data_IF_841769660504
#
_entry.id   IF_841769660504
#
_cell.length_a   1.000
_cell.length_b   1.000
_cell.length_c   1.000
_cell.angle_alpha   90.00
_cell.angle_beta   90.00
_cell.angle_gamma   90.00
#
_symmetry.space_group_name_H-M   'P 1'
#
loop_
_entity.id
_entity.type
_entity.pdbx_description
1 polymer ?
#
# COMPACT_ATOMS: atom_id res chain seq x y z
N UNK A 1 7.07 7.79 14.40
CA UNK A 1 6.00 6.70 15.54
C UNK A 1 5.34 5.72 15.33
N UNK A 2 4.45 5.78 14.36
CA UNK A 2 3.42 4.55 14.28
C UNK A 2 4.42 3.32 13.81
N UNK A 3 5.29 3.62 12.92
CA UNK A 3 5.81 1.81 12.64
C UNK A 3 6.97 1.21 13.63
N UNK A 4 7.89 2.13 14.88
CA UNK A 4 8.47 2.10 15.54
C UNK A 4 8.64 2.12 17.01
N UNK A 5 8.49 1.43 17.32
CA UNK A 5 8.43 1.64 18.78
C UNK A 5 9.14 3.29 19.77
N UNK A 6 7.90 3.88 20.21
CA UNK A 6 8.27 5.14 20.74
C UNK A 6 9.76 5.37 21.11
N UNK A 7 10.31 4.56 21.82
CA UNK A 7 11.31 4.51 23.20
C UNK A 7 12.75 4.40 21.77
N UNK A 8 12.35 3.74 21.02
CA UNK A 8 13.84 3.91 20.02
C UNK A 8 13.76 4.98 19.13
N UNK A 9 12.51 5.60 18.64
CA UNK A 9 12.35 6.74 17.81
C UNK A 9 12.75 7.98 18.46
N UNK A 10 12.69 8.25 19.79
CA UNK A 10 13.06 9.42 20.41
C UNK A 10 14.57 8.77 21.15
N UNK A 11 15.44 7.79 20.99
CA UNK A 11 16.57 7.29 21.56
C UNK A 11 17.16 7.95 20.25
N UNK A 12 16.61 7.65 19.13
CA UNK A 12 17.24 8.18 17.33
C UNK A 12 17.27 9.54 17.35
N UNK A 13 15.79 10.16 17.71
CA UNK A 13 15.63 11.50 17.88
C UNK A 13 16.62 12.44 18.81
N UNK A 14 16.95 11.82 19.99
CA UNK A 14 17.73 12.35 20.76
C UNK A 14 19.36 12.77 20.71
N UNK A 15 19.86 11.34 20.12
CA UNK A 15 21.41 10.99 19.74
C UNK A 15 21.86 11.01 18.22
N UNK A 16 20.97 11.36 17.60
CA UNK A 16 20.88 11.73 16.25
C UNK A 16 22.10 10.54 15.42
N UNK A 17 22.30 9.82 16.37
CA UNK A 17 23.26 8.52 16.13
C UNK A 17 22.70 8.26 14.87
N UNK A 18 23.61 7.57 13.56
CA UNK A 18 23.18 6.54 12.66
C UNK A 18 22.56 5.29 12.91
N UNK A 19 21.44 4.67 12.37
CA UNK A 19 20.81 3.90 12.46
C UNK A 19 21.20 2.56 11.13
N UNK A 20 21.67 1.42 11.00
CA UNK A 20 22.17 0.65 9.72
C UNK A 20 21.12 0.11 9.11
N UNK A 21 21.33 -0.60 8.24
CA UNK A 21 20.62 -1.21 7.20
C UNK A 21 19.27 -2.51 8.11
N UNK A 22 20.00 -2.99 9.12
CA UNK A 22 19.96 -4.37 9.55
C UNK A 22 19.05 -3.98 10.61
N UNK A 23 19.80 -3.02 12.22
CA UNK A 23 18.82 -2.19 12.69
C UNK A 23 17.43 -1.53 12.31
N UNK A 24 17.12 -0.69 11.19
CA UNK A 24 16.06 -0.17 10.73
C UNK A 24 15.21 -1.35 10.17
N UNK A 25 15.90 -2.84 10.11
CA UNK A 25 14.97 -4.15 9.78
C UNK A 25 14.24 -4.82 10.88
N UNK A 26 15.32 -4.74 11.96
CA UNK A 26 15.00 -5.52 13.19
C UNK A 26 13.87 -4.11 13.43
N UNK A 27 13.76 -3.38 13.85
CA UNK A 27 12.56 -2.31 14.61
C UNK A 27 11.28 -1.84 13.57
N UNK A 28 11.20 -2.28 12.35
CA UNK A 28 10.31 -2.44 11.80
C UNK A 28 10.51 -0.90 10.98
N UNK A 29 11.40 -0.30 10.47
CA UNK A 29 11.62 1.03 9.58
C UNK A 29 11.24 0.58 8.56
N UNK A 30 12.15 -0.22 7.86
CA UNK A 30 11.76 -0.40 6.50
C UNK A 30 11.59 -2.09 6.83
N UNK A 31 11.21 -2.75 5.58
CA UNK A 31 10.05 -3.84 5.06
C UNK A 31 11.65 -5.13 4.82
N UNK A 32 12.49 -4.76 4.06
CA UNK A 32 14.05 -5.58 3.70
C UNK A 32 14.96 -4.78 3.23
N UNK A 33 16.27 -5.72 3.41
CA UNK A 33 17.49 -5.09 3.38
C UNK A 33 17.81 -5.97 2.67
N UNK A 34 18.61 -5.55 1.75
CA UNK A 34 19.45 -6.15 -0.11
C UNK A 34 21.34 -5.70 0.26
N UNK A 35 21.68 -6.88 -0.14
CA UNK A 35 23.14 -6.70 -0.07
C UNK A 35 23.59 -5.33 -0.97
N UNK A 36 23.14 -5.12 -2.35
CA UNK A 36 23.63 -4.75 -3.15
C UNK A 36 22.31 -3.79 -3.69
N UNK A 37 22.91 -2.63 -4.48
CA UNK A 37 21.60 -1.70 -5.04
C UNK A 37 21.16 -2.63 -6.32
N UNK A 38 21.89 -3.29 -6.79
CA UNK A 38 21.02 -4.29 -8.04
C UNK A 38 20.26 -4.98 -7.39
N UNK A 39 20.60 -6.06 -6.52
CA UNK A 39 19.84 -6.69 -5.92
C UNK A 39 18.31 -6.10 -5.49
N UNK A 40 18.55 -4.82 -4.88
CA UNK A 40 17.10 -3.71 -3.84
C UNK A 40 16.70 -3.59 -5.03
N UNK A 41 17.00 -3.15 -6.44
CA UNK A 41 16.38 -2.61 -7.16
C UNK A 41 15.67 -3.98 -7.79
N UNK A 42 15.99 -5.21 -8.05
CA UNK A 42 15.40 -6.26 -8.45
C UNK A 42 14.47 -6.83 -7.76
N UNK A 43 14.36 -6.41 -6.32
CA UNK A 43 13.29 -7.15 -4.95
C UNK A 43 12.30 -5.87 -5.00
N UNK A 44 12.63 -4.47 -5.68
CA UNK A 44 11.92 -4.14 -5.39
C UNK A 44 10.21 -3.91 -6.97
N UNK A 45 11.56 -4.22 -7.43
CA UNK A 45 10.55 -4.53 -8.86
C UNK A 45 9.67 -5.66 -8.87
N UNK A 46 10.23 -6.57 -8.29
CA UNK A 46 9.15 -7.95 -8.12
C UNK A 46 8.60 -7.46 -7.57
N UNK A 47 8.41 -6.93 -6.38
CA UNK A 47 7.46 -6.16 -5.40
C UNK A 47 6.00 -5.58 -6.45
N UNK A 48 6.39 -4.50 -7.10
CA UNK A 48 6.04 -3.45 -7.84
C UNK A 48 5.03 -4.25 -8.75
N UNK A 49 6.10 -5.64 -9.52
CA UNK A 49 5.25 -6.20 -10.37
C UNK A 49 3.87 -7.11 -9.66
N UNK A 50 3.94 -7.51 -8.43
CA UNK A 50 2.83 -8.34 -7.72
C UNK A 50 1.84 -7.54 -7.25
N UNK A 51 2.16 -6.18 -6.91
CA UNK A 51 1.49 -5.34 -6.89
C UNK A 51 0.15 -4.71 -8.17
N UNK A 52 1.04 -4.76 -9.01
CA UNK A 52 0.20 -4.19 -10.62
C UNK A 52 -0.47 -5.18 -10.95
N UNK A 53 -0.42 -6.44 -10.34
CA UNK A 53 -1.17 -7.64 -10.69
C UNK A 53 -2.30 -7.93 -10.04
N UNK A 54 -2.62 -6.89 -9.31
CA UNK A 54 -4.07 -7.04 -8.56
C UNK A 54 -4.94 -5.68 -8.78
N UNK A 55 -6.55 -5.73 -8.61
CA UNK A 55 -7.40 -4.65 -9.43
C UNK A 55 -6.65 -3.55 -8.89
N UNK A 56 -6.11 -2.42 -9.55
CA UNK A 56 -5.78 -1.17 -9.06
C UNK A 56 -7.12 -0.22 -7.74
N UNK A 57 -8.32 -0.67 -8.31
CA UNK A 57 -9.08 0.35 -7.14
C UNK A 57 -9.20 -0.45 -5.92
N UNK A 58 -8.88 -1.96 -5.80
CA UNK A 58 -8.88 -2.50 -4.64
C UNK A 58 -6.89 -2.00 -3.69
N UNK A 59 -6.20 -1.94 -4.75
CA UNK A 59 -4.78 -1.37 -3.88
C UNK A 59 -5.20 -0.07 -3.75
N UNK A 60 -5.80 0.80 -4.29
CA UNK A 60 -6.25 1.82 -4.02
C UNK A 60 -6.96 2.35 -2.74
N UNK A 61 -8.30 1.18 -2.88
CA UNK A 61 -8.81 0.90 -1.72
C UNK A 61 -7.98 0.86 -0.04
N UNK A 62 -7.32 -0.22 -0.57
CA UNK A 62 -6.27 -1.27 1.26
C UNK A 62 -5.92 0.48 1.06
N UNK A 63 -4.84 1.32 0.38
CA UNK A 63 -4.14 2.13 0.64
C UNK A 63 -4.97 3.39 1.45
N UNK A 64 -6.20 3.67 0.96
CA UNK A 64 -7.01 4.57 1.54
C UNK A 64 -7.32 4.33 2.83
N UNK A 65 -7.75 3.14 3.04
CA UNK A 65 -8.55 2.78 4.21
C UNK A 65 -7.21 2.25 5.56
N UNK A 66 -5.87 1.87 4.97
CA UNK A 66 -5.05 1.67 5.87
C UNK A 66 -4.18 3.36 6.76
N UNK A 67 -4.39 4.15 5.63
CA UNK A 67 -4.09 5.50 5.79
C UNK A 67 -4.83 5.91 6.60
N UNK A 68 -6.58 5.77 6.84
CA UNK A 68 -7.42 6.20 7.34
C UNK A 68 -7.67 6.12 8.76
N UNK A 69 -7.27 4.59 8.84
CA UNK A 69 -7.16 3.69 10.03
C UNK A 69 -6.21 3.83 11.14
N UNK A 70 -4.93 5.04 10.59
CA UNK A 70 -4.26 5.12 11.08
C UNK A 70 -4.84 6.24 12.35
N UNK A 71 -5.35 7.32 12.12
CA UNK A 71 -5.63 8.39 12.91
C UNK A 71 -7.12 8.17 13.34
N UNK A 72 -8.06 7.53 13.22
CA UNK A 72 -9.31 7.17 14.09
C UNK A 72 -9.76 5.86 14.41
N UNK A 73 -10.55 5.73 14.72
CA UNK A 73 -10.99 4.66 15.37
C UNK A 73 -11.33 3.10 14.91
N UNK A 74 -11.61 2.20 15.05
CA UNK A 74 -11.49 0.59 14.68
C UNK A 74 -12.73 0.85 14.00
N UNK A 75 -13.65 1.45 15.08
CA UNK A 75 -15.35 1.57 14.40
C UNK A 75 -15.60 2.62 13.19
N UNK A 76 -15.06 3.88 12.98
CA UNK A 76 -14.85 4.34 11.92
C UNK A 76 -14.30 4.07 10.66
N UNK A 77 -13.09 3.14 11.18
CA UNK A 77 -12.47 2.22 9.95
C UNK A 77 -13.01 1.69 9.06
N UNK A 78 -13.97 0.75 9.95
CA UNK A 78 -14.60 -0.53 9.68
C UNK A 78 -16.07 0.10 8.79
N UNK A 79 -16.53 1.81 9.39
CA UNK A 79 -17.61 2.29 8.42
C UNK A 79 -17.31 3.00 7.11
N UNK A 80 -15.49 3.26 7.07
CA UNK A 80 -15.23 4.09 6.18
C UNK A 80 -15.15 3.05 5.23
N UNK A 81 -14.39 2.14 4.97
CA UNK A 81 -14.55 0.80 4.49
C UNK A 81 -15.52 0.34 3.54
N UNK A 82 -16.91 -0.45 4.47
CA UNK A 82 -17.66 -0.08 4.20
C UNK A 82 -18.65 0.71 2.93
N UNK A 83 -18.64 1.89 3.22
CA UNK A 83 -18.68 2.85 2.21
C UNK A 83 -18.37 2.70 1.13
N UNK A 84 -17.20 2.63 1.46
CA UNK A 84 -15.37 2.35 0.04
C UNK A 84 -15.85 1.28 -0.53
N UNK A 85 -16.56 0.33 0.01
CA UNK A 85 -17.04 -1.46 -0.59
C UNK A 85 -18.41 -1.17 -1.04
N UNK A 86 -19.08 -0.32 -0.61
CA UNK A 86 -20.50 0.06 -1.47
C UNK A 86 -20.71 0.54 -2.54
N UNK A 87 -19.48 1.57 -2.56
CA UNK A 87 -19.42 2.47 -3.45
C UNK A 87 -18.65 2.41 -5.03
N UNK A 88 -17.30 1.20 -4.13
CA UNK A 88 -16.45 1.79 -5.29
C UNK A 88 -16.23 0.14 -6.01
N UNK A 89 -16.69 -1.10 -4.93
CA UNK A 89 -16.29 -2.09 -5.32
C UNK A 89 -17.45 -2.64 -7.06
N UNK A 90 -16.72 -3.10 -7.92
CA UNK A 90 -16.84 -2.98 -9.03
C UNK A 90 -17.51 -4.35 -9.21
N UNK A 91 -18.68 -5.05 -9.66
CA UNK A 91 -18.64 -6.73 -10.05
C UNK A 91 -17.75 -7.21 -10.97
N UNK A 92 -17.08 -6.64 -11.47
CA UNK A 92 -16.85 -6.93 -12.87
C UNK A 92 -15.15 -7.35 -12.55
N UNK A 93 -14.75 -6.05 -11.45
CA UNK A 93 -13.45 -6.48 -11.13
C UNK A 93 -13.29 -7.37 -9.92
N UNK A 94 -14.54 -7.82 -8.92
CA UNK A 94 -14.28 -9.14 -8.61
C UNK A 94 -14.61 -10.75 -9.04
N UNK A 95 -15.28 -10.65 -10.01
CA UNK A 95 -15.63 -11.80 -11.19
C UNK A 95 -14.12 -12.00 -11.67
N UNK A 96 -13.76 -10.87 -11.92
CA UNK A 96 -12.42 -11.23 -12.46
C UNK A 96 -11.03 -11.50 -11.92
N UNK A 97 -11.07 -10.62 -10.47
CA UNK A 97 -10.40 -11.55 -9.55
C UNK A 97 -10.12 -12.48 -9.16
N UNK A 98 -11.65 -12.95 -8.93
CA UNK A 98 -11.75 -14.71 -8.76
C UNK A 98 -11.64 -15.35 -9.95
N UNK A 99 -11.82 -15.00 -11.11
CA UNK A 99 -11.98 -16.25 -12.30
C UNK A 99 -9.98 -16.03 -12.61
N UNK A 100 -8.99 -15.21 -12.75
CA UNK A 100 -7.86 -15.15 -12.83
C UNK A 100 -7.01 -15.99 -11.73
N UNK A 101 -7.54 -15.77 -9.92
CA UNK A 101 -7.25 -17.07 -9.53
C UNK A 101 -7.31 -18.27 -9.66
N UNK A 102 -8.55 -18.85 -9.46
CA UNK A 102 -9.22 -19.73 -10.36
C UNK A 102 -8.06 -20.41 -11.33
N UNK A 103 -8.23 -19.68 -12.58
CA UNK A 103 -7.35 -20.18 -13.44
C UNK A 103 -6.24 -20.40 -13.35
N UNK A 104 -5.38 -19.66 -12.42
CA UNK A 104 -3.78 -19.22 -12.33
C UNK A 104 -3.42 -18.11 -13.25
N UNK A 105 -4.39 -17.30 -13.67
CA UNK A 105 -3.12 -16.28 -14.22
C UNK A 105 -3.54 -15.14 -14.35
N UNK A 106 -2.74 -14.10 -14.38
CA UNK A 106 -2.93 -12.65 -14.14
C UNK A 106 -4.40 -11.93 -14.58
N UNK A 107 -4.30 -11.11 -13.58
CA UNK A 107 -6.27 -10.22 -13.81
C UNK A 107 -5.73 -9.46 -14.86
N UNK A 108 -7.17 -9.17 -15.61
CA UNK A 108 -7.18 -8.60 -16.58
C UNK A 108 -7.86 -7.43 -16.07
N UNK A 109 -7.55 -6.03 -15.64
CA UNK A 109 -7.95 -4.99 -15.18
C UNK A 109 -8.43 -3.28 -15.63
N UNK A 110 -9.19 -2.55 -15.41
CA UNK A 110 -8.94 -1.36 -16.49
C UNK A 110 -8.29 -0.72 -15.16
N UNK A 111 -7.58 0.99 -15.80
CA UNK A 111 -6.46 1.44 -15.20
C UNK A 111 -7.50 2.56 -14.53
N UNK A 112 -7.07 2.82 -12.98
CA UNK A 112 -7.71 4.24 -12.40
C UNK A 112 -7.64 4.71 -13.69
N UNK A 113 -9.02 5.91 -13.25
CA UNK A 113 -9.48 7.07 -14.21
C UNK A 113 -8.35 7.87 -13.80
N UNK A 114 -7.57 8.89 -14.70
CA UNK A 114 -6.60 9.98 -14.84
C UNK A 114 -7.06 10.88 -13.64
N UNK A 115 -6.55 10.88 -12.42
CA UNK A 115 -6.54 12.15 -11.94
C UNK A 115 -6.44 13.58 -12.86
N UNK A 116 -7.86 14.27 -12.82
CA UNK A 116 -8.07 15.72 -13.11
C UNK A 116 -6.82 16.88 -12.10
N UNK A 117 -5.98 17.39 -12.73
CA UNK A 117 -5.40 18.24 -12.43
C UNK A 117 -5.86 19.55 -11.48
N UNK A 118 -7.15 20.02 -12.49
CA UNK A 118 -7.91 20.62 -11.95
C UNK A 118 -9.30 20.67 -11.73
N UNK A 119 -9.93 20.81 -11.01
CA UNK A 119 -11.47 21.20 -11.00
C UNK A 119 -11.50 22.31 -12.23
N UNK A 120 -12.54 22.06 -12.92
CA UNK A 120 -12.85 23.02 -14.07
C UNK A 120 -12.26 23.03 -15.50
N UNK A 121 -11.10 21.73 -15.91
CA UNK A 121 -10.47 21.77 -17.35
C UNK A 121 -11.56 20.70 -17.85
N UNK A 122 -13.12 20.90 -18.01
CA UNK A 122 -14.10 20.89 -18.90
C UNK A 122 -14.38 21.59 -20.15
N UNK A 123 -13.55 21.38 -21.32
CA UNK A 123 -13.84 21.14 -22.97
C UNK A 123 -13.22 20.05 -23.47
#
# INVERSE_FOLDING_TARGET
>A
VKLVPEGLVREMAYTGRKVSANEALEMGLVNRVYETQNAMLAGVMSIAQEIAENAPLAVYGCKRAITYARDHTTEEGLEWINLWNASMLQNDEISEAMSARQEKRPGVFADLPALKNKIGDGS
#
